data_IF_835934464660
#
_entry.id   IF_835934464660
#
_cell.length_a   1.000
_cell.length_b   1.000
_cell.length_c   1.000
_cell.angle_alpha   90.00
_cell.angle_beta   90.00
_cell.angle_gamma   90.00
#
_symmetry.space_group_name_H-M   'P 1'
#
loop_
_entity.id
_entity.type
_entity.pdbx_description
1 polymer ?
#
# COMPACT_ATOMS: atom_id res chain seq x y z
N UNK A 1 -39.59 32.39 -7.00
CA UNK A 1 -38.30 31.53 -7.27
C UNK A 1 -38.58 30.65 -6.66
N UNK A 2 -38.53 29.31 -6.91
CA UNK A 2 -38.87 28.11 -6.68
C UNK A 2 -37.72 27.44 -5.70
N UNK A 3 -38.26 26.98 -4.26
CA UNK A 3 -37.21 26.49 -3.32
C UNK A 3 -36.13 24.72 -4.19
N UNK A 4 -37.22 24.64 -4.92
CA UNK A 4 -36.96 23.18 -5.75
C UNK A 4 -35.86 23.54 -6.71
N UNK A 5 -35.75 24.62 -7.37
CA UNK A 5 -34.91 25.44 -8.61
C UNK A 5 -33.80 25.66 -7.87
N UNK A 6 -33.74 26.00 -6.26
CA UNK A 6 -32.19 26.17 -5.68
C UNK A 6 -31.82 25.13 -4.82
N UNK A 7 -32.69 23.76 -4.75
CA UNK A 7 -32.28 22.58 -4.53
C UNK A 7 -31.25 21.87 -5.37
N UNK A 8 -32.27 22.06 -6.95
CA UNK A 8 -31.24 21.57 -8.04
C UNK A 8 -30.10 22.42 -8.36
N UNK A 9 -30.13 23.53 -8.54
CA UNK A 9 -28.57 24.13 -8.51
C UNK A 9 -27.64 23.89 -7.82
N UNK A 10 -28.23 23.16 -6.46
CA UNK A 10 -27.07 23.05 -5.47
C UNK A 10 -26.54 21.42 -5.80
N UNK A 11 -27.15 20.44 -6.21
CA UNK A 11 -26.92 19.23 -6.57
C UNK A 11 -25.95 19.10 -8.23
N UNK A 12 -26.59 20.17 -8.75
CA UNK A 12 -25.50 20.62 -10.12
C UNK A 12 -24.44 21.12 -9.94
N UNK A 13 -24.55 22.32 -9.11
CA UNK A 13 -22.87 23.02 -8.80
C UNK A 13 -21.88 22.04 -7.80
N UNK A 14 -22.54 20.88 -7.95
CA UNK A 14 -21.33 20.04 -7.05
C UNK A 14 -20.57 19.25 -8.20
N UNK A 15 -20.70 19.65 -9.59
CA UNK A 15 -19.79 18.86 -10.26
C UNK A 15 -19.00 19.53 -11.20
N UNK A 16 -18.14 20.30 -9.63
CA UNK A 16 -16.23 20.70 -9.91
C UNK A 16 -15.81 19.13 -9.79
N UNK A 17 -15.26 18.87 -10.35
CA UNK A 17 -14.56 17.32 -10.06
C UNK A 17 -13.53 17.87 -9.41
N UNK A 18 -13.18 17.57 -8.26
CA UNK A 18 -12.77 17.58 -6.85
C UNK A 18 -10.95 17.50 -7.29
N UNK A 19 -10.07 18.80 -7.51
CA UNK A 19 -9.02 18.58 -7.53
C UNK A 19 -8.32 17.35 -7.50
N UNK A 20 -7.85 16.78 -8.69
CA UNK A 20 -6.27 15.45 -8.15
C UNK A 20 -5.77 16.02 -7.10
N UNK A 21 -5.53 15.10 -5.98
CA UNK A 21 -4.67 15.47 -5.45
C UNK A 21 -3.21 14.84 -6.12
N UNK A 22 -2.10 15.20 -6.11
CA UNK A 22 -1.08 14.71 -6.82
C UNK A 22 -0.10 14.94 -5.44
N UNK A 23 0.21 13.32 -5.91
CA UNK A 23 1.01 12.63 -4.53
C UNK A 23 2.54 13.78 -4.52
N UNK A 24 2.86 14.02 -3.20
CA UNK A 24 4.94 14.74 -3.05
C UNK A 24 5.41 13.92 -2.88
N UNK A 25 6.13 13.72 -3.39
CA UNK A 25 7.63 12.82 -3.53
C UNK A 25 8.35 13.32 -2.48
N UNK A 26 8.37 12.48 -1.43
CA UNK A 26 9.80 12.90 -0.27
C UNK A 26 10.78 11.78 -0.06
N UNK A 27 12.03 12.44 -0.35
CA UNK A 27 13.10 11.13 -0.50
C UNK A 27 13.78 11.09 1.32
N UNK A 28 13.51 10.91 2.27
CA UNK A 28 13.85 11.33 3.33
C UNK A 28 14.44 9.40 3.73
N UNK A 29 15.46 9.79 4.56
CA UNK A 29 15.85 8.41 5.01
C UNK A 29 15.99 8.39 6.45
N UNK A 30 15.64 6.76 6.77
CA UNK A 30 15.15 7.14 8.51
C UNK A 30 16.06 7.03 9.36
N UNK A 31 17.23 5.41 8.74
CA UNK A 31 18.73 4.64 9.71
C UNK A 31 17.90 4.53 10.54
N UNK A 32 17.03 3.39 10.58
CA UNK A 32 16.76 3.01 11.57
C UNK A 32 17.73 1.65 12.50
N UNK A 33 17.35 2.24 13.81
CA UNK A 33 18.72 0.78 14.57
C UNK A 33 17.96 -0.70 14.42
N UNK A 34 19.22 -1.21 13.00
CA UNK A 34 18.89 -2.61 13.12
C UNK A 34 18.98 -3.36 14.07
N UNK A 35 19.84 -3.06 15.68
CA UNK A 35 19.63 -4.23 16.89
C UNK A 35 18.74 -4.13 17.81
N UNK A 36 17.07 -2.95 17.12
CA UNK A 36 16.33 -2.70 17.50
C UNK A 36 14.99 -3.92 17.06
N UNK A 37 15.05 -4.16 15.42
CA UNK A 37 14.16 -4.65 14.61
C UNK A 37 13.46 -6.06 15.17
N UNK A 38 13.67 -6.31 16.56
CA UNK A 38 12.68 -7.08 16.93
C UNK A 38 12.23 -6.85 18.21
N UNK A 39 12.39 -5.96 18.61
CA UNK A 39 11.64 -4.84 19.89
C UNK A 39 11.42 -3.46 19.87
N UNK A 40 11.60 -2.87 18.85
CA UNK A 40 11.29 -1.42 18.54
C UNK A 40 10.39 -0.91 18.84
N UNK A 41 8.99 -1.48 19.23
CA UNK A 41 7.71 -1.33 19.50
C UNK A 41 7.56 -2.00 21.01
N UNK A 42 8.02 -1.09 21.79
CA UNK A 42 8.19 -1.61 23.20
C UNK A 42 6.49 -1.52 24.22
N UNK A 43 5.73 -0.81 24.21
CA UNK A 43 4.62 -0.65 24.20
C UNK A 43 3.92 -1.56 23.93
N UNK A 44 3.99 -1.71 22.45
CA UNK A 44 2.66 -2.75 21.65
C UNK A 44 3.58 -3.87 21.54
N UNK A 45 4.42 -4.09 22.37
CA UNK A 45 4.69 -5.50 22.57
C UNK A 45 5.38 -6.08 21.44
N UNK A 46 5.64 -7.23 21.26
CA UNK A 46 6.04 -8.47 20.09
C UNK A 46 5.19 -8.60 19.00
N UNK A 47 4.04 -8.89 19.70
CA UNK A 47 2.89 -9.05 18.92
C UNK A 47 2.92 -8.18 17.37
N UNK A 48 2.82 -6.66 18.13
CA UNK A 48 2.46 -5.68 17.07
C UNK A 48 4.12 -5.44 16.78
N UNK A 49 5.13 -5.40 17.01
CA UNK A 49 6.16 -5.39 16.30
C UNK A 49 6.26 -6.82 15.05
N UNK A 50 5.93 -7.79 15.43
CA UNK A 50 5.75 -9.13 14.62
C UNK A 50 5.18 -8.77 13.30
N UNK A 51 3.63 -8.15 13.64
CA UNK A 51 2.97 -7.52 12.88
C UNK A 51 3.41 -6.84 11.07
N UNK A 52 3.90 -5.98 11.76
CA UNK A 52 4.54 -4.71 11.06
C UNK A 52 5.81 -5.33 10.53
N UNK A 53 6.47 -5.67 11.26
CA UNK A 53 7.90 -6.31 10.26
C UNK A 53 7.00 -7.64 9.52
N UNK A 54 6.16 -8.45 9.43
CA UNK A 54 5.75 -9.15 8.50
C UNK A 54 5.21 -8.48 7.54
N UNK A 55 4.86 -7.25 7.78
CA UNK A 55 4.62 -6.62 6.58
C UNK A 55 4.86 -5.68 5.71
N UNK A 56 5.97 -5.43 6.74
CA UNK A 56 7.54 -4.46 6.26
C UNK A 56 8.18 -5.59 4.75
N UNK A 57 8.35 -7.14 5.13
CA UNK A 57 8.58 -7.65 3.92
C UNK A 57 8.43 -7.91 3.30
N UNK A 58 6.60 -7.44 2.55
CA UNK A 58 6.41 -7.36 1.47
C UNK A 58 5.72 -6.35 0.87
N UNK A 59 6.26 -5.33 1.45
CA UNK A 59 5.80 -3.58 0.71
C UNK A 59 7.49 -3.25 -0.55
N UNK A 60 8.53 -4.26 -0.31
CA UNK A 60 9.26 -3.56 -1.80
C UNK A 60 8.87 -4.25 -2.92
N UNK A 61 8.25 -5.94 -2.62
CA UNK A 61 8.02 -6.56 -3.73
C UNK A 61 6.67 -5.95 -4.49
N UNK A 62 5.69 -5.56 -3.00
CA UNK A 62 4.36 -5.03 -3.23
C UNK A 62 4.65 -4.00 -4.36
N UNK A 63 5.26 -3.06 -3.82
CA UNK A 63 5.41 -1.29 -4.57
C UNK A 63 5.99 -1.31 -5.75
N UNK A 64 6.63 -2.41 -6.06
CA UNK A 64 7.47 -2.94 -7.38
C UNK A 64 6.17 -3.06 -8.21
N UNK A 65 5.44 -4.07 -7.87
CA UNK A 65 4.21 -4.85 -8.57
C UNK A 65 3.19 -3.32 -8.52
N UNK A 66 3.56 -2.81 -7.79
CA UNK A 66 1.93 -1.43 -8.51
C UNK A 66 2.57 -0.70 -9.45
N UNK A 67 4.21 -0.09 -8.84
CA UNK A 67 4.73 0.64 -10.03
C UNK A 67 4.73 -0.45 -11.45
N UNK A 68 4.65 -1.03 -11.87
CA UNK A 68 4.62 -1.57 -13.36
C UNK A 68 3.28 -2.19 -13.52
N UNK A 69 2.21 -2.57 -12.50
CA UNK A 69 0.68 -2.24 -13.13
C UNK A 69 0.31 -0.98 -13.11
N UNK A 70 0.72 0.03 -12.69
CA UNK A 70 0.35 1.39 -12.43
C UNK A 70 1.13 2.15 -14.30
N UNK A 71 2.38 1.81 -14.59
CA UNK A 71 3.18 2.06 -15.62
C UNK A 71 3.17 1.45 -16.81
N UNK A 72 2.09 0.04 -16.89
CA UNK A 72 1.52 -0.36 -17.93
C UNK A 72 0.78 0.57 -19.15
N UNK A 73 0.01 0.87 -18.10
CA UNK A 73 -0.94 2.43 -18.49
C UNK A 73 -0.86 3.66 -19.27
N UNK A 74 0.70 3.66 -18.80
CA UNK A 74 1.16 5.16 -19.01
C UNK A 74 0.75 6.05 -20.14
N UNK A 75 1.10 5.23 -21.11
CA UNK A 75 0.85 5.92 -22.22
C UNK A 75 -0.47 5.58 -22.88
N UNK A 76 -1.28 5.59 -22.33
CA UNK A 76 -3.18 5.41 -22.62
C UNK A 76 -3.88 6.34 -21.94
N UNK A 77 -3.26 7.31 -20.94
CA UNK A 77 -3.50 8.32 -20.40
C UNK A 77 -3.26 9.63 -21.10
N UNK A 78 -4.74 10.24 -20.77
CA UNK A 78 -4.54 11.38 -21.90
C UNK A 78 -4.40 12.37 -20.93
N UNK A 79 -4.83 12.61 -19.62
CA UNK A 79 -5.49 13.71 -18.54
C UNK A 79 -3.74 13.65 -18.04
N UNK A 80 -3.97 15.09 -18.36
CA UNK A 80 -2.26 15.68 -17.91
C UNK A 80 -2.10 15.84 -16.18
N UNK A 81 -3.46 15.90 -15.79
CA UNK A 81 -3.30 16.05 -14.10
C UNK A 81 -3.09 14.40 -13.52
N UNK A 82 -3.32 13.42 -13.96
CA UNK A 82 -3.60 12.33 -13.72
C UNK A 82 -1.56 11.91 -14.22
N UNK A 83 -1.49 12.16 -15.15
CA UNK A 83 -0.39 11.91 -16.03
C UNK A 83 0.89 12.29 -14.66
N UNK A 84 0.45 13.59 -13.67
CA UNK A 84 1.14 14.43 -12.91
C UNK A 84 1.76 12.99 -11.89
N UNK A 85 -0.06 12.93 -11.69
CA UNK A 85 -0.34 12.40 -10.35
C UNK A 85 0.41 10.51 -10.28
N UNK A 86 0.06 10.03 -11.38
CA UNK A 86 0.70 8.32 -11.69
C UNK A 86 2.55 8.52 -11.96
N UNK A 87 3.07 9.49 -12.39
CA UNK A 87 4.56 10.13 -11.81
C UNK A 87 4.93 10.02 -10.81
N UNK A 88 4.33 10.92 -9.81
CA UNK A 88 4.28 11.24 -8.69
C UNK A 88 3.76 9.94 -7.58
N UNK A 89 3.37 9.16 -8.37
CA UNK A 89 2.79 7.76 -7.12
C UNK A 89 4.17 6.71 -7.38
N UNK A 90 4.63 6.67 -8.56
CA UNK A 90 5.77 6.47 -9.34
C UNK A 90 7.17 5.89 -7.99
N UNK A 91 7.27 7.71 -7.97
CA UNK A 91 8.08 8.32 -7.21
C UNK A 91 8.09 7.98 -5.44
N UNK A 92 6.48 7.94 -4.76
CA UNK A 92 6.52 7.57 -3.97
C UNK A 92 7.17 6.40 -3.44
N UNK A 93 6.28 5.20 -4.39
CA UNK A 93 6.56 3.52 -3.77
C UNK A 93 8.05 3.46 -4.05
N UNK A 94 8.76 3.88 -4.80
CA UNK A 94 10.01 3.75 -4.93
C UNK A 94 10.99 4.31 -3.81
N UNK A 95 10.45 5.33 -3.32
CA UNK A 95 10.94 5.84 -1.88
C UNK A 95 10.74 4.69 -1.01
N UNK A 96 9.19 4.61 -0.79
CA UNK A 96 9.09 3.15 0.07
C UNK A 96 9.59 2.06 -0.02
N UNK A 97 9.36 1.29 -1.00
CA UNK A 97 10.51 0.60 -1.45
C UNK A 97 12.16 -0.03 -0.87
N UNK A 98 12.89 1.59 -1.17
CA UNK A 98 14.25 1.51 -0.64
C UNK A 98 14.20 1.89 1.01
N UNK A 99 13.49 2.25 1.59
CA UNK A 99 13.62 2.55 2.82
C UNK A 99 13.43 1.35 3.68
N UNK A 100 11.99 0.25 3.37
CA UNK A 100 11.82 -0.92 3.43
C UNK A 100 12.48 -1.74 3.26
N UNK A 101 13.57 -1.84 2.23
CA UNK A 101 14.53 -2.64 1.87
C UNK A 101 15.87 -2.48 2.82
N UNK A 102 15.95 -1.64 3.42
CA UNK A 102 16.87 -1.60 4.45
C UNK A 102 16.44 -1.87 5.58
N UNK A 103 15.09 -1.31 6.04
CA UNK A 103 14.32 -2.17 7.21
C UNK A 103 14.39 -3.47 7.30
N UNK A 104 14.01 -4.45 6.25
CA UNK A 104 13.96 -5.87 5.75
C UNK A 104 15.28 -6.40 5.74
N UNK A 105 16.38 -5.81 5.69
CA UNK A 105 17.78 -5.95 5.70
C UNK A 105 18.28 -6.34 7.34
N UNK A 106 17.33 -5.46 8.04
CA UNK A 106 17.89 -5.86 9.31
C UNK A 106 17.34 -7.29 9.68
N UNK A 107 15.52 -7.23 9.31
CA UNK A 107 15.12 -8.26 9.83
C UNK A 107 15.22 -9.33 9.29
N UNK A 108 16.06 -9.67 7.88
CA UNK A 108 16.60 -10.95 7.30
C UNK A 108 17.51 -11.10 8.16
N UNK A 109 18.15 -10.76 8.78
CA UNK A 109 19.62 -10.83 9.32
C UNK A 109 19.44 -11.78 10.72
N UNK A 110 17.47 -11.46 11.39
CA UNK A 110 17.41 -12.35 12.60
C UNK A 110 16.21 -13.46 11.96
N UNK A 111 15.59 -13.03 11.42
CA UNK A 111 14.32 -14.43 10.59
C UNK A 111 14.58 -15.39 9.55
N UNK A 112 13.99 -16.24 9.74
CA UNK A 112 14.58 -17.23 8.60
C UNK A 112 13.20 -17.32 7.88
N UNK A 113 11.99 -16.78 8.75
CA UNK A 113 10.75 -16.71 7.84
C UNK A 113 10.96 -15.99 6.98
N UNK A 114 11.33 -14.72 7.15
CA UNK A 114 10.82 -13.52 6.70
C UNK A 114 11.31 -13.30 5.60
N UNK A 115 12.67 -13.99 4.71
CA UNK A 115 13.57 -13.73 3.51
C UNK A 115 12.78 -15.02 2.46
N UNK A 116 12.00 -15.85 3.09
CA UNK A 116 11.39 -17.32 2.37
C UNK A 116 9.64 -16.22 1.80
N UNK A 117 9.37 -15.59 3.06
CA UNK A 117 8.22 -15.10 2.51
C UNK A 117 7.97 -14.08 1.63
N UNK A 118 9.27 -13.20 1.55
CA UNK A 118 9.02 -11.97 0.70
C UNK A 118 9.61 -12.64 -0.90
N UNK A 119 10.26 -13.54 -1.40
CA UNK A 119 10.66 -14.32 -2.09
C UNK A 119 9.07 -15.29 -2.95
N UNK A 120 8.31 -15.78 -1.79
CA UNK A 120 7.04 -16.11 -2.07
C UNK A 120 6.61 -15.21 -2.30
N UNK A 121 6.30 -14.11 -1.73
CA UNK A 121 5.26 -13.62 -2.60
C UNK A 121 5.76 -12.39 -3.72
N UNK A 122 6.77 -12.05 -4.23
CA UNK A 122 7.62 -12.01 -5.24
C UNK A 122 6.82 -12.59 -6.49
N UNK A 123 6.99 -14.43 -6.21
CA UNK A 123 6.63 -15.69 -6.86
C UNK A 123 5.42 -15.09 -7.46
N UNK A 124 4.34 -15.37 -6.29
CA UNK A 124 3.18 -15.02 -6.50
C UNK A 124 2.86 -13.45 -7.80
N UNK A 125 3.35 -11.93 -7.58
CA UNK A 125 2.79 -11.34 -8.38
C UNK A 125 3.33 -10.91 -9.48
N UNK A 126 5.11 -11.64 -9.53
CA UNK A 126 5.55 -11.42 -10.97
C UNK A 126 4.33 -12.69 -11.43
N UNK A 127 4.07 -13.74 -11.06
CA UNK A 127 2.73 -14.74 -12.02
C UNK A 127 1.26 -13.68 -11.98
N UNK A 128 1.27 -12.78 -11.90
CA UNK A 128 0.18 -12.40 -11.86
C UNK A 128 0.64 -11.03 -12.79
N UNK A 129 1.74 -10.42 -12.74
CA UNK A 129 2.07 -9.62 -14.28
C UNK A 129 1.85 -10.37 -15.49
N UNK A 130 2.26 -11.29 -15.47
CA UNK A 130 2.71 -12.18 -16.71
C UNK A 130 1.39 -12.12 -17.30
N UNK A 131 0.43 -12.62 -16.64
CA UNK A 131 -0.59 -13.21 -17.79
C UNK A 131 -1.64 -11.87 -18.23
N UNK A 132 -1.62 -10.71 -16.96
CA UNK A 132 -3.25 -10.00 -17.52
C UNK A 132 -2.66 -8.89 -16.56
N UNK A 133 -2.52 -7.47 -17.73
CA UNK A 133 -2.57 -6.43 -16.94
C UNK A 133 -3.34 -5.60 -16.19
N UNK A 134 -4.60 -6.14 -16.69
CA UNK A 134 -5.64 -5.54 -16.38
C UNK A 134 -6.17 -6.51 -14.73
N UNK A 135 -5.88 -7.66 -14.83
CA UNK A 135 -5.84 -8.22 -13.38
C UNK A 135 -4.76 -7.72 -12.34
N UNK A 136 -3.56 -7.53 -12.91
CA UNK A 136 -2.68 -6.76 -12.35
C UNK A 136 -3.21 -5.44 -11.75
N UNK A 137 -3.54 -4.54 -12.31
CA UNK A 137 -4.33 -3.08 -12.37
C UNK A 137 -5.38 -3.10 -10.97
N UNK A 138 -6.15 -3.95 -10.81
CA UNK A 138 -7.36 -4.44 -10.45
C UNK A 138 -7.15 -5.17 -8.99
N UNK A 139 -5.67 -6.11 -8.80
CA UNK A 139 -4.86 -6.07 -7.69
C UNK A 139 -4.14 -5.26 -7.02
N UNK A 140 -3.53 -4.39 -7.77
CA UNK A 140 -2.72 -3.19 -6.89
C UNK A 140 -3.97 -2.32 -6.54
N UNK A 141 -5.10 -1.86 -7.11
CA UNK A 141 -6.42 -0.63 -6.80
C UNK A 141 -6.58 -2.03 -5.31
N UNK A 142 -6.74 -3.04 -5.14
CA UNK A 142 -7.26 -3.92 -3.79
C UNK A 142 -5.91 -3.67 -2.98
N UNK A 143 -4.77 -4.03 -3.00
CA UNK A 143 -3.82 -4.05 -2.15
C UNK A 143 -3.66 -2.11 -1.45
N UNK A 144 -3.95 -1.44 -2.26
CA UNK A 144 -3.48 0.07 -2.08
C UNK A 144 -5.24 0.55 -1.26
N UNK A 145 -6.12 0.08 -1.62
CA UNK A 145 -7.31 -0.53 -0.19
C UNK A 145 -7.04 -0.53 0.77
N UNK A 146 -6.06 -2.03 1.35
CA UNK A 146 -5.66 -2.35 2.41
C UNK A 146 -4.30 -1.20 2.89
N UNK A 147 -3.47 -0.95 2.15
CA UNK A 147 -2.32 -0.07 2.99
C UNK A 147 -3.09 1.00 3.19
N UNK A 148 -3.72 1.47 2.68
CA UNK A 148 -4.51 3.08 2.76
C UNK A 148 -5.46 2.63 4.31
N UNK A 149 -5.77 1.49 4.72
CA UNK A 149 -6.68 1.18 6.00
C UNK A 149 -5.62 1.07 6.81
N UNK A 150 -4.68 0.49 7.02
CA UNK A 150 -3.69 0.62 7.47
C UNK A 150 -3.14 1.55 8.10
N UNK A 151 -3.06 2.58 7.01
CA UNK A 151 -2.31 3.80 7.45
C UNK A 151 -2.96 4.83 7.99
N UNK A 152 -4.18 4.79 7.45
CA UNK A 152 -5.39 5.47 8.39
C UNK A 152 -5.33 4.94 9.89
N UNK A 153 -5.04 3.22 10.41
CA UNK A 153 -5.03 3.02 11.89
C UNK A 153 -3.53 3.78 12.21
N UNK A 154 -2.53 3.84 11.26
CA UNK A 154 -0.94 4.56 12.10
C UNK A 154 -1.25 6.02 11.98
N UNK A 155 -1.87 6.53 11.30
CA UNK A 155 -2.50 7.86 11.77
C UNK A 155 -3.24 8.13 12.59
N UNK A 156 -4.72 7.76 12.33
CA UNK A 156 -5.41 8.29 13.69
C UNK A 156 -5.31 7.41 15.08
N UNK A 157 -4.86 6.11 15.20
CA UNK A 157 -4.53 5.70 16.55
C UNK A 157 -2.88 6.03 17.23
N UNK A 158 -2.77 6.60 17.66
CA UNK A 158 -1.68 7.06 18.67
C UNK A 158 -0.93 5.57 19.22
N UNK A 159 -1.52 4.71 19.67
CA UNK A 159 -1.03 3.10 20.32
C UNK A 159 -0.38 2.61 19.54
N UNK A 160 -0.77 2.42 17.74
CA UNK A 160 0.10 2.11 17.15
C UNK A 160 1.77 2.02 17.01
N UNK A 161 2.03 3.66 17.17
CA UNK A 161 3.68 4.60 17.23
C UNK A 161 3.67 4.92 17.68
N UNK A 162 2.86 5.05 19.18
CA UNK A 162 3.54 5.97 19.98
C UNK A 162 4.05 5.22 21.16
N UNK A 163 5.13 5.57 21.75
CA UNK A 163 6.64 5.06 22.55
C UNK A 163 7.47 4.39 22.00
N UNK A 164 7.25 4.13 20.72
CA UNK A 164 8.00 2.87 19.77
C UNK A 164 9.74 3.90 19.61
N UNK A 165 10.10 3.41 19.04
CA UNK A 165 11.33 3.66 18.14
C UNK A 165 11.35 4.45 17.76
N UNK A 166 11.82 6.20 18.00
CA UNK A 166 11.77 7.39 16.93
C UNK A 166 12.07 7.05 15.22
N UNK A 167 12.90 6.15 14.50
CA UNK A 167 13.07 6.09 14.08
C UNK A 167 12.52 5.34 13.10
N UNK A 168 11.83 4.13 13.65
CA UNK A 168 11.00 3.37 13.39
C UNK A 168 9.45 4.21 12.84
N UNK A 169 9.15 4.45 14.53
CA UNK A 169 7.23 5.33 14.37
C UNK A 169 8.07 6.32 13.03
N UNK A 170 8.63 7.22 13.08
CA UNK A 170 8.67 7.85 11.70
C UNK A 170 8.78 7.59 10.39
N UNK A 171 9.42 6.51 10.17
CA UNK A 171 9.48 5.37 8.78
C UNK A 171 7.75 5.43 8.84
N UNK A 172 7.11 4.62 9.70
CA UNK A 172 5.94 3.75 9.37
C UNK A 172 4.69 4.85 9.70
N UNK A 173 4.86 6.36 9.94
CA UNK A 173 4.22 7.47 9.70
C UNK A 173 4.24 8.39 8.42
N UNK A 174 5.32 8.47 7.76
CA UNK A 174 5.77 8.79 6.48
C UNK A 174 4.93 7.55 5.83
N UNK A 175 5.58 6.58 5.94
CA UNK A 175 4.68 5.59 4.76
C UNK A 175 3.04 5.87 4.73
N UNK A 176 2.52 5.45 5.82
CA UNK A 176 1.19 5.95 5.97
C UNK A 176 0.60 7.32 5.41
N UNK A 177 1.35 8.69 5.91
CA UNK A 177 1.05 9.55 5.27
C UNK A 177 0.90 9.39 3.56
N UNK A 178 2.18 9.26 3.26
CA UNK A 178 2.43 9.11 1.96
C UNK A 178 1.23 7.98 0.81
N UNK A 179 0.74 6.73 1.33
CA UNK A 179 -0.46 6.31 1.41
C UNK A 179 -1.53 6.93 1.14
N UNK A 180 -1.96 7.52 2.06
CA UNK A 180 -3.09 8.78 2.06
C UNK A 180 -3.22 9.54 0.67
N UNK A 181 -2.14 9.87 0.68
CA UNK A 181 -1.64 10.85 -0.77
C UNK A 181 -2.02 10.26 -1.58
N UNK A 182 -1.70 9.20 -2.50
CA UNK A 182 -1.66 8.33 -3.32
C UNK A 182 -2.67 6.98 -3.21
N UNK A 183 -3.50 6.66 -2.92
CA UNK A 183 -4.25 5.42 -2.74
C UNK A 183 -6.00 5.69 -4.06
N UNK A 184 -5.98 7.03 -4.74
CA UNK A 184 -6.93 6.77 -5.63
C UNK A 184 -6.08 7.15 -6.75
N UNK A 185 -4.81 7.33 -6.89
CA UNK A 185 -4.35 6.91 -8.46
C UNK A 185 -4.28 5.49 -9.36
N UNK A 186 -4.23 4.35 -9.11
CA UNK A 186 -4.49 2.98 -9.81
C UNK A 186 -5.67 3.12 -10.25
N UNK A 187 -6.73 3.15 -8.79
CA UNK A 187 -8.50 3.75 -9.40
C UNK A 187 -8.99 4.83 -10.59
N UNK A 188 -8.10 5.98 -10.32
CA UNK A 188 -8.13 6.60 -11.67
C UNK A 188 -7.90 6.59 -12.41
N UNK A 189 -6.11 5.73 -12.72
CA UNK A 189 -5.98 4.74 -13.85
C UNK A 189 -6.77 4.18 -14.80
N UNK A 190 -7.56 3.14 -13.54
CA UNK A 190 -8.21 1.96 -14.24
C UNK A 190 -9.81 3.01 -14.88
N UNK A 191 -10.32 3.93 -14.23
CA UNK A 191 -11.39 4.43 -14.95
C UNK A 191 -10.88 5.34 -15.98
N UNK A 192 -10.17 5.96 -16.03
CA UNK A 192 -9.50 6.24 -17.39
C UNK A 192 -9.01 5.62 -18.74
N UNK A 193 -8.81 3.91 -18.17
CA UNK A 193 -7.88 2.87 -19.09
C UNK A 193 -9.39 2.16 -19.73
N UNK A 194 -9.79 1.46 -18.25
CA UNK A 194 -11.15 0.44 -18.63
C UNK A 194 -12.26 1.15 -18.75
N UNK A 195 -12.73 2.50 -17.86
CA UNK A 195 -14.20 2.56 -17.63
C UNK A 195 -14.87 2.35 -16.66
N UNK A 196 -15.99 2.83 -17.01
CA UNK A 196 -17.24 3.04 -15.97
C UNK A 196 -17.96 1.49 -15.96
N UNK A 197 -17.74 0.30 -16.61
CA UNK A 197 -18.95 -0.35 -17.21
C UNK A 197 -19.04 -1.46 -16.25
N UNK A 198 -19.77 -2.48 -16.28
CA UNK A 198 -20.34 -3.51 -15.73
C UNK A 198 -19.17 -4.43 -15.57
N UNK A 199 -18.61 -5.22 -17.12
CA UNK A 199 -17.19 -5.68 -17.27
C UNK A 199 -15.81 -5.00 -16.25
N UNK A 200 -15.58 -3.51 -16.03
CA UNK A 200 -14.51 -3.05 -15.63
C UNK A 200 -15.00 -2.99 -14.13
N UNK A 201 -16.07 -3.03 -13.30
CA UNK A 201 -16.72 -3.28 -12.35
C UNK A 201 -16.47 -4.73 -11.57
N UNK A 202 -16.83 -5.61 -12.61
CA UNK A 202 -16.84 -7.20 -12.27
C UNK A 202 -15.67 -7.59 -12.22
N UNK A 203 -14.31 -6.92 -13.23
CA UNK A 203 -13.23 -7.32 -13.45
C UNK A 203 -12.61 -6.56 -11.58
N UNK A 204 -12.85 -5.93 -11.10
CA UNK A 204 -12.41 -5.33 -9.73
C UNK A 204 -12.91 -5.84 -8.91
N UNK A 205 -14.55 -6.16 -8.70
CA UNK A 205 -14.98 -7.15 -7.40
C UNK A 205 -14.05 -8.42 -7.60
N UNK A 206 -13.80 -9.11 -8.59
CA UNK A 206 -12.78 -10.04 -8.91
C UNK A 206 -11.56 -9.60 -8.07
N UNK A 207 -10.66 -8.78 -8.88
CA UNK A 207 -9.60 -8.20 -8.15
C UNK A 207 -9.17 -8.19 -6.46
N UNK A 208 -10.60 -7.64 -6.17
CA UNK A 208 -10.11 -7.41 -4.60
C UNK A 208 -10.22 -8.88 -3.72
N UNK A 209 -11.35 -10.00 -4.56
CA UNK A 209 -11.82 -11.04 -3.96
C UNK A 209 -10.40 -11.72 -3.75
N UNK A 210 -9.67 -11.49 -4.70
CA UNK A 210 -8.69 -12.52 -5.16
C UNK A 210 -7.72 -11.91 -4.11
N UNK A 211 -6.89 -10.44 -4.10
CA UNK A 211 -6.32 -10.18 -3.15
C UNK A 211 -6.66 -10.26 -2.23
N UNK A 212 -8.11 -10.12 -1.52
CA UNK A 212 -8.13 -10.57 -0.49
C UNK A 212 -8.18 -12.14 0.16
N UNK A 213 -8.41 -13.17 -0.52
CA UNK A 213 -7.89 -14.57 -0.52
C UNK A 213 -6.41 -14.45 -0.46
N UNK A 214 -5.99 -14.12 -1.51
CA UNK A 214 -4.18 -14.47 -1.56
C UNK A 214 -3.51 -13.41 -0.47
N UNK A 215 -3.69 -12.73 -0.10
CA UNK A 215 -2.94 -11.24 0.92
C UNK A 215 -3.56 -11.76 2.05
N UNK A 216 -4.39 -12.19 2.64
CA UNK A 216 -4.50 -12.69 3.92
C UNK A 216 -3.71 -14.09 4.35
N UNK A 217 -4.48 -14.77 3.42
CA UNK A 217 -4.05 -15.87 3.62
C UNK A 217 -2.30 -16.88 3.12
N UNK A 218 -1.73 -15.68 2.69
CA UNK A 218 -0.22 -15.53 3.05
C UNK A 218 0.56 -14.71 4.46
N UNK A 219 -0.28 -13.09 4.57
CA UNK A 219 0.40 -12.71 5.55
C UNK A 219 -0.23 -12.99 7.30
N UNK A 220 -1.23 -13.52 7.00
CA UNK A 220 -1.55 -14.27 8.72
C UNK A 220 -0.45 -15.56 9.10
N UNK A 221 -0.52 -16.26 7.87
CA UNK A 221 0.20 -18.13 8.67
C UNK A 221 1.53 -17.03 8.58
N UNK A 222 2.77 -16.54 7.80
CA UNK A 222 3.34 -15.97 8.30
C UNK A 222 3.97 -15.40 9.34
N UNK A 223 2.87 -14.40 9.71
CA UNK A 223 2.87 -13.73 10.79
C UNK A 223 3.08 -14.60 12.10
N UNK A 224 2.11 -15.08 12.59
CA UNK A 224 1.75 -16.70 13.13
C UNK A 224 3.37 -17.47 13.38
N UNK A 225 4.36 -17.86 11.67
CA UNK A 225 5.52 -18.30 12.31
C UNK A 225 6.42 -17.19 12.80
N UNK A 226 6.44 -16.31 12.31
CA UNK A 226 7.75 -14.77 12.92
C UNK A 226 6.96 -15.26 14.06
N UNK A 227 5.77 -14.80 15.15
CA UNK A 227 5.63 -15.05 16.66
C UNK A 227 6.37 -15.92 16.79
N UNK A 228 6.18 -17.31 16.36
CA UNK A 228 6.77 -18.74 16.68
C UNK A 228 8.27 -18.98 16.83
N UNK A 229 8.68 -18.48 15.66
CA UNK A 229 10.45 -17.83 15.41
C UNK A 229 10.70 -17.35 16.98
N UNK A 230 10.06 -16.24 16.86
CA UNK A 230 10.36 -15.23 18.12
C UNK A 230 10.12 -16.35 19.63
N UNK A 231 9.41 -17.30 19.91
CA UNK A 231 9.39 -18.11 21.42
C UNK A 231 7.98 -17.28 21.86
N UNK A 232 7.31 -16.62 20.68
CA UNK A 232 5.96 -15.45 21.42
C UNK A 232 4.47 -16.20 21.42
N UNK A 233 4.55 -17.54 20.68
CA UNK A 233 3.72 -18.47 19.94
C UNK A 233 4.20 -19.99 20.59
N UNK A 234 3.33 -20.54 21.53
CA UNK A 234 3.54 -22.04 21.47
C UNK A 234 2.42 -22.66 20.96
#
# INVERSE_FOLDING_TARGET
MNKLSAALRLVTDNTRAKPMLVPTRRSIRFNVDPKRISDWHTPGGPVLTAFLNTFSTILPVGERFFIDSVRAYRDQITDPELKKAVTAFIGQEAMHGREHEEYNDALFAVSSVAPKFERLVEGVLKTFNKYSAPVSLSGTIALEHFTGLLADSVLSDPRVVEGADPAYAALWRWHALEETEHKAVAFDVWTAVMGKGVGAYGLRCFGLGLATVVFWGLVIPVFLEVLREQGKLT
#
